data_IF_861318562024
#
_entry.id   IF_861318562024
#
_cell.length_a   1.000
_cell.length_b   1.000
_cell.length_c   1.000
_cell.angle_alpha   90.00
_cell.angle_beta   90.00
_cell.angle_gamma   90.00
#
_symmetry.space_group_name_H-M   'P 1'
#
loop_
_entity.id
_entity.type
_entity.pdbx_description
1 polymer ?
#
# COMPACT_ATOMS: atom_id res chain seq x y z
N UNK A 1 44.67 -46.60 21.56
CA UNK A 1 44.16 -45.90 22.75
C UNK A 1 44.10 -44.34 22.26
N UNK A 2 43.06 -44.15 22.26
CA UNK A 2 42.33 -42.11 22.28
C UNK A 2 43.33 -41.41 23.10
N UNK A 3 43.78 -40.14 22.91
CA UNK A 3 43.75 -39.21 23.58
C UNK A 3 43.05 -37.94 22.18
N UNK A 4 42.09 -37.46 22.61
CA UNK A 4 41.43 -36.02 22.13
C UNK A 4 41.68 -34.97 22.92
N UNK A 5 42.84 -34.10 22.75
CA UNK A 5 42.68 -32.70 23.49
C UNK A 5 41.65 -31.15 22.12
N UNK A 6 40.57 -30.77 22.78
CA UNK A 6 39.35 -30.23 23.07
C UNK A 6 40.19 -28.69 23.12
N UNK A 7 39.60 -27.94 21.64
CA UNK A 7 40.07 -25.89 22.11
C UNK A 7 38.93 -25.45 23.05
N UNK A 8 39.53 -24.83 23.63
CA UNK A 8 39.06 -23.93 24.78
C UNK A 8 39.00 -22.10 24.41
N UNK A 9 39.53 -22.62 23.03
CA UNK A 9 38.89 -20.45 21.94
C UNK A 9 37.60 -20.96 21.88
N UNK A 10 36.53 -21.70 21.82
CA UNK A 10 35.36 -21.38 21.17
C UNK A 10 34.17 -21.19 22.49
N UNK A 11 34.58 -21.31 23.70
CA UNK A 11 33.87 -20.80 24.53
C UNK A 11 33.53 -19.60 25.19
N UNK A 12 34.65 -18.76 24.85
CA UNK A 12 34.85 -17.25 25.03
C UNK A 12 34.16 -16.41 24.17
N UNK A 13 33.95 -16.37 22.83
CA UNK A 13 33.45 -15.98 21.68
C UNK A 13 32.42 -16.37 21.55
N UNK A 14 31.73 -17.18 22.56
CA UNK A 14 30.26 -18.10 22.35
C UNK A 14 29.30 -16.83 23.60
N UNK A 15 30.46 -16.87 24.43
CA UNK A 15 29.85 -16.30 26.45
C UNK A 15 29.71 -14.44 25.57
N UNK A 16 30.92 -13.60 24.99
CA UNK A 16 30.73 -12.41 24.69
C UNK A 16 29.83 -12.54 23.38
N UNK A 17 29.46 -13.57 22.84
CA UNK A 17 28.37 -12.66 21.76
C UNK A 17 26.73 -12.84 22.65
N UNK A 18 26.81 -14.10 23.01
CA UNK A 18 25.42 -13.54 24.09
C UNK A 18 25.22 -13.09 25.00
N UNK A 19 26.45 -12.44 25.37
CA UNK A 19 26.75 -10.84 26.34
C UNK A 19 25.86 -10.10 25.72
N UNK A 20 26.33 -9.63 24.55
CA UNK A 20 26.36 -8.45 23.40
C UNK A 20 25.09 -8.58 22.90
N UNK A 21 24.72 -9.40 22.56
CA UNK A 21 23.29 -9.83 22.37
C UNK A 21 22.00 -9.89 23.76
N UNK A 22 22.20 -10.21 24.79
CA UNK A 22 21.26 -9.24 25.93
C UNK A 22 21.63 -8.22 26.21
N UNK A 23 23.11 -7.45 25.91
CA UNK A 23 22.75 -6.19 26.34
C UNK A 23 22.34 -5.60 25.36
N UNK A 24 22.14 -5.50 24.15
CA UNK A 24 21.55 -5.32 22.69
C UNK A 24 19.82 -5.51 22.93
N UNK A 25 18.80 -6.62 22.93
CA UNK A 25 17.53 -7.31 22.99
C UNK A 25 17.41 -6.37 24.61
N UNK A 26 18.04 -6.17 25.78
CA UNK A 26 17.54 -5.85 26.80
C UNK A 26 17.61 -3.56 27.07
N UNK A 27 18.48 -3.78 25.94
CA UNK A 27 18.59 -2.04 25.33
C UNK A 27 17.07 -1.70 24.71
N UNK A 28 16.90 -2.30 23.49
CA UNK A 28 15.65 -2.47 22.83
C UNK A 28 14.55 -2.64 23.68
N UNK A 29 14.25 -3.49 24.15
CA UNK A 29 13.28 -3.60 25.54
C UNK A 29 13.51 -2.42 25.96
N UNK A 30 14.42 -2.02 26.68
CA UNK A 30 14.16 -0.63 27.85
C UNK A 30 14.14 0.32 26.65
N UNK A 31 14.31 0.88 25.47
CA UNK A 31 13.72 1.75 24.95
C UNK A 31 12.65 1.68 24.31
N UNK A 32 12.14 0.46 24.17
CA UNK A 32 10.17 -0.05 24.15
C UNK A 32 9.58 0.67 25.30
N UNK A 33 10.22 -0.20 26.39
CA UNK A 33 9.25 0.37 27.34
C UNK A 33 9.22 1.62 27.77
N UNK A 34 10.53 2.83 27.88
CA UNK A 34 10.67 3.98 27.82
C UNK A 34 10.06 4.61 27.28
N UNK A 35 10.04 4.59 25.75
CA UNK A 35 9.25 4.96 24.91
C UNK A 35 7.54 4.98 25.12
N UNK A 36 6.98 3.62 25.24
CA UNK A 36 5.66 3.49 26.21
C UNK A 36 5.35 4.10 26.71
N UNK A 37 6.34 4.86 28.14
CA UNK A 37 5.63 5.61 29.35
C UNK A 37 5.69 7.66 28.72
N UNK A 38 6.05 8.08 27.31
CA UNK A 38 6.42 9.44 27.09
C UNK A 38 6.15 9.48 25.62
N UNK A 39 5.07 9.76 25.61
CA UNK A 39 3.64 9.92 24.75
C UNK A 39 3.55 11.93 24.69
N UNK A 40 3.69 12.52 23.56
CA UNK A 40 3.73 13.69 23.20
C UNK A 40 1.67 13.96 23.02
N UNK A 41 0.91 14.92 23.64
CA UNK A 41 -0.19 14.72 23.20
C UNK A 41 -0.29 16.06 22.35
N UNK A 42 -1.27 15.54 21.46
CA UNK A 42 -1.48 16.58 20.13
C UNK A 42 -2.23 17.44 20.36
N UNK A 43 -1.96 18.94 19.48
CA UNK A 43 -2.52 20.05 19.54
C UNK A 43 -2.92 20.46 18.36
N UNK A 44 -3.68 20.08 17.70
CA UNK A 44 -3.90 20.37 15.91
C UNK A 44 -4.07 22.00 15.93
N UNK A 45 -3.20 22.20 14.91
CA UNK A 45 -3.70 23.97 14.35
C UNK A 45 -3.83 24.07 12.76
N UNK A 46 -5.04 23.83 12.32
CA UNK A 46 -4.67 24.10 10.66
C UNK A 46 -4.90 25.56 10.76
N UNK A 47 -3.88 25.30 9.30
CA UNK A 47 -3.68 27.20 8.74
C UNK A 47 -4.43 27.15 7.55
N UNK A 48 -5.88 27.80 7.98
CA UNK A 48 -6.54 27.94 6.44
C UNK A 48 -5.73 28.50 5.45
N UNK A 49 -4.74 29.69 5.32
CA UNK A 49 -4.27 30.46 4.02
C UNK A 49 -2.93 30.11 3.49
N UNK A 50 -2.50 28.87 4.16
CA UNK A 50 -1.11 28.57 3.94
C UNK A 50 -0.58 28.35 2.02
N UNK A 51 0.30 28.42 1.58
CA UNK A 51 0.60 27.95 0.13
C UNK A 51 -0.56 26.63 0.26
N UNK A 52 -1.28 26.70 -0.90
CA UNK A 52 -2.15 25.64 -0.90
C UNK A 52 -1.09 24.91 -2.29
N UNK A 53 -0.81 23.92 -2.20
CA UNK A 53 -0.34 22.72 -3.18
C UNK A 53 -1.37 21.58 -3.22
N UNK A 54 -2.07 21.78 -4.89
CA UNK A 54 -2.79 20.23 -4.68
C UNK A 54 -1.58 19.72 -5.05
N UNK A 55 -2.61 18.17 -4.42
CA UNK A 55 -2.03 17.06 -4.14
C UNK A 55 -2.59 16.34 -4.87
N UNK A 56 -1.46 14.98 -5.38
CA UNK A 56 -2.95 13.31 -5.48
C UNK A 56 -3.02 13.38 -4.34
N UNK A 57 -4.50 12.66 -4.54
CA UNK A 57 -4.41 11.20 -3.54
C UNK A 57 -3.85 10.10 -3.90
N UNK A 58 -3.08 9.58 -2.25
CA UNK A 58 -2.21 8.64 -3.01
C UNK A 58 -2.63 6.90 -2.54
N UNK A 59 -4.26 7.26 -1.56
CA UNK A 59 -5.43 6.22 -1.19
C UNK A 59 -6.06 5.75 -2.32
N UNK A 60 -6.19 6.48 -3.39
CA UNK A 60 -7.08 5.79 -4.49
C UNK A 60 -6.79 4.59 -5.19
N UNK A 61 -5.52 3.63 -4.64
CA UNK A 61 -4.82 2.74 -5.08
C UNK A 61 -5.45 1.50 -4.40
N UNK A 62 -6.06 0.41 -4.95
CA UNK A 62 -6.70 -0.54 -4.43
C UNK A 62 -5.90 -1.66 -4.81
N UNK A 63 -5.60 -3.16 -3.61
CA UNK A 63 -4.90 -4.19 -4.59
C UNK A 63 -5.82 -5.28 -4.34
N UNK A 64 -5.92 -6.30 -5.03
CA UNK A 64 -6.79 -7.62 -4.58
C UNK A 64 -5.49 -8.92 -5.10
N UNK A 65 -5.50 -10.01 -3.95
CA UNK A 65 -4.53 -10.93 -4.46
C UNK A 65 -5.48 -12.04 -5.18
N UNK A 66 -4.57 -13.49 -4.86
CA UNK A 66 -5.09 -14.44 -5.90
C UNK A 66 -6.13 -15.72 -4.44
N UNK A 67 -6.57 -15.08 -3.72
CA UNK A 67 -7.84 -15.68 -2.78
C UNK A 67 -9.09 -16.77 -2.99
N UNK A 68 -9.78 -16.14 -4.27
CA UNK A 68 -10.26 -16.77 -5.21
C UNK A 68 -10.03 -16.53 -6.65
N UNK A 69 -9.72 -17.10 -7.02
CA UNK A 69 -9.25 -17.03 -8.82
C UNK A 69 -10.65 -17.52 -9.33
N UNK A 70 -11.25 -18.42 -8.70
CA UNK A 70 -12.29 -19.41 -9.55
C UNK A 70 -13.86 -18.36 -9.91
N UNK A 71 -13.32 -17.34 -9.34
CA UNK A 71 -14.62 -16.33 -9.49
C UNK A 71 -14.32 -14.87 -9.47
N UNK A 72 -15.14 -14.20 -9.94
CA UNK A 72 -15.00 -12.44 -10.18
C UNK A 72 -15.27 -11.96 -8.82
N UNK A 73 -14.27 -12.32 -7.91
CA UNK A 73 -15.17 -11.12 -6.83
C UNK A 73 -15.47 -9.96 -6.41
N UNK A 74 -14.91 -9.36 -7.51
CA UNK A 74 -15.46 -7.74 -7.66
C UNK A 74 -16.77 -7.60 -8.20
N UNK A 75 -16.97 -7.97 -9.42
CA UNK A 75 -18.44 -7.86 -10.04
C UNK A 75 -19.45 -7.74 -8.90
N UNK A 76 -19.71 -8.46 -7.92
CA UNK A 76 -20.82 -8.44 -7.06
C UNK A 76 -20.99 -7.36 -6.11
N UNK A 77 -19.45 -6.65 -5.81
CA UNK A 77 -19.37 -5.61 -5.16
C UNK A 77 -18.69 -4.32 -5.63
N UNK A 78 -19.12 -3.94 -6.96
CA UNK A 78 -18.79 -2.65 -7.96
C UNK A 78 -19.64 -1.71 -7.67
N UNK A 79 -20.92 -1.61 -6.97
CA UNK A 79 -21.64 -0.88 -6.76
C UNK A 79 -21.33 0.17 -5.05
N UNK A 80 -20.39 -0.44 -4.54
CA UNK A 80 -19.83 -0.47 -3.23
C UNK A 80 -18.44 0.47 -3.68
N UNK A 81 -17.85 -0.28 -4.51
CA UNK A 81 -16.28 0.13 -4.84
C UNK A 81 -16.35 1.46 -5.66
N UNK A 82 -17.76 1.42 -6.61
CA UNK A 82 -17.75 3.15 -7.61
C UNK A 82 -17.64 3.98 -6.03
N UNK A 83 -17.98 3.80 -5.07
CA UNK A 83 -18.14 4.91 -3.98
C UNK A 83 -16.99 5.45 -3.16
N UNK A 84 -15.17 4.56 -3.66
CA UNK A 84 -14.39 4.88 -3.00
C UNK A 84 -13.21 5.30 -4.24
N UNK A 85 -13.98 5.54 -5.83
CA UNK A 85 -13.16 6.56 -6.46
C UNK A 85 -11.95 5.96 -6.75
N UNK A 86 -11.86 4.58 -6.87
CA UNK A 86 -10.48 3.90 -7.05
C UNK A 86 -9.83 4.54 -8.31
N UNK A 87 -8.87 5.20 -8.42
CA UNK A 87 -7.69 4.99 -9.79
C UNK A 87 -7.46 3.94 -10.53
N UNK A 88 -6.55 3.02 -9.37
CA UNK A 88 -6.03 2.36 -9.90
C UNK A 88 -6.75 0.97 -9.38
N UNK A 89 -6.36 -0.57 -10.01
CA UNK A 89 -6.92 -1.88 -9.09
C UNK A 89 -5.58 -2.66 -9.50
N UNK A 90 -4.49 -3.10 -8.78
CA UNK A 90 -3.65 -3.99 -8.57
C UNK A 90 -4.65 -5.50 -8.25
N UNK A 91 -3.85 -6.21 -9.32
CA UNK A 91 -4.17 -7.71 -8.81
C UNK A 91 -2.93 -8.47 -9.18
N UNK A 92 -2.88 -9.65 -8.19
CA UNK A 92 -1.88 -10.42 -8.11
C UNK A 92 -2.34 -11.95 -9.07
N UNK A 93 -1.35 -12.74 -9.11
CA UNK A 93 -1.74 -14.00 -9.71
C UNK A 93 -2.51 -13.93 -10.90
N UNK A 94 -2.31 -12.88 -11.88
CA UNK A 94 -2.64 -12.49 -13.56
C UNK A 94 -2.34 -13.26 -14.38
N UNK A 95 -1.25 -14.13 -14.27
CA UNK A 95 -0.28 -14.52 -15.30
C UNK A 95 -0.74 -16.51 -14.53
N UNK A 96 -0.63 -16.86 -13.35
CA UNK A 96 -0.89 -18.13 -13.06
C UNK A 96 -2.39 -18.68 -12.35
N UNK A 97 -3.31 -17.56 -12.27
CA UNK A 97 -4.52 -18.07 -12.17
C UNK A 97 -5.55 -18.16 -12.92
N UNK A 98 -5.26 -16.92 -14.08
CA UNK A 98 -6.52 -17.26 -14.88
C UNK A 98 -6.10 -17.66 -16.43
N UNK A 99 -5.58 -18.76 -16.18
CA UNK A 99 -5.28 -19.81 -17.23
C UNK A 99 -4.73 -19.30 -18.23
N UNK A 100 -4.08 -18.08 -18.44
CA UNK A 100 -3.41 -16.95 -19.98
C UNK A 100 -2.85 -17.66 -20.45
N UNK A 101 -1.92 -19.15 -20.46
CA UNK A 101 -0.60 -19.32 -21.18
C UNK A 101 -1.31 -21.22 -20.90
N UNK A 102 -1.26 -21.39 -22.32
CA UNK A 102 -1.01 -22.83 -22.71
C UNK A 102 -0.13 -23.23 -23.49
N UNK A 103 0.34 -24.38 -23.88
CA UNK A 103 0.97 -25.16 -25.27
C UNK A 103 0.39 -25.81 -25.90
N UNK A 104 0.22 -25.53 -27.64
CA UNK A 104 -0.59 -26.36 -28.27
C UNK A 104 0.05 -27.77 -28.68
N UNK A 105 -0.23 -28.61 -29.42
CA UNK A 105 0.33 -29.75 -29.84
C UNK A 105 1.43 -29.23 -30.36
N UNK A 106 1.97 -28.69 -30.66
CA UNK A 106 3.17 -28.12 -31.66
C UNK A 106 4.38 -27.79 -30.67
N UNK A 107 3.51 -27.09 -29.57
CA UNK A 107 5.15 -26.84 -28.49
C UNK A 107 4.55 -25.32 -28.39
N UNK A 108 3.92 -24.74 -29.38
CA UNK A 108 3.47 -22.98 -29.41
C UNK A 108 3.06 -22.72 -27.93
N UNK A 109 3.50 -21.28 -27.56
CA UNK A 109 2.66 -20.95 -26.72
C UNK A 109 1.08 -20.67 -27.24
N UNK A 110 0.16 -20.07 -26.92
CA UNK A 110 -1.14 -19.79 -26.99
C UNK A 110 -1.79 -19.02 -25.62
N UNK A 111 -2.44 -18.49 -26.13
CA UNK A 111 -2.90 -16.93 -24.98
C UNK A 111 -4.30 -17.22 -24.76
N UNK A 112 -5.13 -16.94 -23.75
CA UNK A 112 -6.53 -17.24 -23.74
C UNK A 112 -6.80 -16.07 -22.46
N UNK A 113 -7.68 -14.87 -23.05
CA UNK A 113 -7.48 -13.90 -21.77
C UNK A 113 -8.90 -13.77 -21.30
N UNK A 114 -10.14 -14.62 -21.97
CA UNK A 114 -11.12 -14.65 -21.12
C UNK A 114 -11.79 -14.34 -19.86
N UNK A 115 -10.77 -15.21 -18.96
CA UNK A 115 -10.84 -15.15 -17.42
C UNK A 115 -10.49 -13.98 -16.90
N UNK A 116 -9.44 -13.37 -17.58
CA UNK A 116 -8.39 -12.39 -16.78
C UNK A 116 -9.10 -11.14 -17.41
N UNK A 117 -10.09 -11.48 -18.27
CA UNK A 117 -10.79 -9.73 -19.39
C UNK A 117 -12.33 -9.66 -18.45
N UNK A 118 -12.27 -10.24 -17.82
CA UNK A 118 -13.46 -10.70 -16.81
C UNK A 118 -13.35 -9.46 -15.56
N UNK A 119 -12.36 -10.03 -14.94
CA UNK A 119 -11.94 -8.66 -13.42
C UNK A 119 -11.65 -7.48 -14.68
N UNK A 120 -10.70 -7.57 -15.42
CA UNK A 120 -10.35 -6.23 -16.05
C UNK A 120 -11.51 -5.50 -16.50
N UNK A 121 -12.69 -5.90 -16.95
CA UNK A 121 -13.63 -5.61 -17.69
C UNK A 121 -14.54 -4.85 -16.21
N UNK A 122 -14.50 -5.73 -15.07
CA UNK A 122 -15.05 -5.11 -13.96
C UNK A 122 -14.10 -3.60 -13.14
N UNK A 123 -12.93 -3.83 -13.58
CA UNK A 123 -12.43 -2.36 -13.43
C UNK A 123 -12.32 -1.52 -14.40
N UNK A 124 -12.42 -1.36 -15.45
CA UNK A 124 -12.26 -0.34 -16.32
C UNK A 124 -14.17 0.56 -16.06
N UNK A 125 -15.30 -0.48 -15.68
CA UNK A 125 -16.29 -0.14 -15.66
C UNK A 125 -16.26 0.51 -13.88
N UNK A 126 -15.70 0.34 -13.25
CA UNK A 126 -15.38 1.31 -11.95
C UNK A 126 -14.85 2.65 -12.83
N UNK A 127 -14.20 2.57 -13.23
CA UNK A 127 -13.50 4.15 -14.21
C UNK A 127 -12.20 3.78 -13.52
N UNK A 128 -11.47 2.64 -13.21
CA UNK A 128 -10.15 2.44 -12.61
C UNK A 128 -9.12 1.84 -14.02
N UNK A 129 -7.86 2.19 -13.87
CA UNK A 129 -6.77 1.74 -14.63
C UNK A 129 -6.44 0.39 -13.64
N UNK A 130 -6.34 -0.75 -14.77
CA UNK A 130 -5.41 -2.17 -14.20
C UNK A 130 -4.16 -1.77 -13.87
N UNK A 131 -3.73 -2.30 -12.67
CA UNK A 131 -2.22 -2.73 -12.76
C UNK A 131 -2.10 -4.36 -12.28
N UNK A 132 -1.54 -5.23 -12.94
CA UNK A 132 -1.25 -6.15 -13.12
C UNK A 132 0.43 -6.59 -13.08
N UNK A 133 0.33 -7.24 -11.70
CA UNK A 133 1.47 -8.12 -11.29
C UNK A 133 1.35 -9.42 -12.33
N UNK A 134 2.50 -9.27 -13.11
CA UNK A 134 3.23 -9.96 -13.67
C UNK A 134 3.75 -11.18 -13.15
N UNK A 135 2.50 -11.92 -12.23
CA UNK A 135 2.90 -13.48 -11.36
C UNK A 135 1.92 -13.88 -10.95
N UNK A 136 1.74 -15.49 -11.01
CA UNK A 136 3.14 -15.91 -10.64
C UNK A 136 3.42 -16.82 -12.26
N UNK A 137 4.69 -17.69 -12.10
CA UNK A 137 5.11 -18.04 -13.75
C UNK A 137 3.69 -19.05 -14.03
N UNK A 138 3.11 -18.75 -15.79
CA UNK A 138 2.59 -19.84 -15.79
C UNK A 138 2.57 -21.62 -15.69
N UNK A 139 1.93 -22.18 -15.33
CA UNK A 139 2.59 -23.50 -15.52
C UNK A 139 3.16 -24.23 -16.58
N UNK A 140 2.58 -23.88 -17.60
CA UNK A 140 2.84 -23.80 -19.40
C UNK A 140 4.41 -23.93 -19.41
N UNK A 141 5.50 -22.75 -18.44
CA UNK A 141 6.31 -22.60 -19.37
C UNK A 141 7.17 -22.96 -17.79
N UNK A 142 6.78 -22.48 -16.61
CA UNK A 142 7.69 -23.13 -15.39
C UNK A 142 8.30 -24.14 -15.44
N UNK A 143 9.63 -24.37 -14.62
CA UNK A 143 10.78 -25.16 -14.66
C UNK A 143 10.59 -26.17 -13.19
N UNK A 144 8.94 -25.91 -12.57
CA UNK A 144 8.72 -26.33 -11.58
C UNK A 144 7.04 -26.10 -10.95
N UNK A 145 7.40 -25.21 -9.93
CA UNK A 145 6.93 -24.82 -9.70
C UNK A 145 5.89 -23.72 -10.17
N UNK A 146 4.81 -22.55 -9.37
CA UNK A 146 4.34 -21.45 -10.40
C UNK A 146 5.40 -20.40 -9.76
N UNK A 147 6.51 -20.12 -8.63
CA UNK A 147 7.18 -19.55 -8.10
C UNK A 147 8.81 -19.48 -8.91
N UNK A 148 9.22 -20.79 -9.53
CA UNK A 148 9.86 -20.50 -10.15
C UNK A 148 10.45 -20.04 -11.74
N UNK A 149 11.39 -20.17 -12.05
CA UNK A 149 11.79 -19.79 -12.88
C UNK A 149 11.14 -20.61 -14.18
N UNK A 150 11.45 -19.69 -15.18
CA UNK A 150 10.72 -20.15 -16.70
C UNK A 150 11.73 -21.42 -17.10
N UNK A 151 11.37 -21.96 -17.83
CA UNK A 151 12.14 -23.46 -18.70
C UNK A 151 12.78 -22.76 -19.58
N UNK A 152 12.47 -21.59 -20.46
CA UNK A 152 13.11 -21.23 -21.31
C UNK A 152 12.42 -19.22 -21.33
N UNK A 153 13.90 -18.60 -21.17
CA UNK A 153 13.77 -17.25 -20.57
C UNK A 153 13.21 -16.25 -21.69
N UNK A 154 13.20 -16.75 -23.02
CA UNK A 154 12.35 -16.10 -24.36
C UNK A 154 10.70 -16.73 -24.15
N UNK A 155 10.39 -17.62 -23.64
CA UNK A 155 8.63 -17.65 -23.12
C UNK A 155 8.70 -17.05 -22.48
N UNK A 156 9.12 -16.70 -21.23
CA UNK A 156 8.98 -15.44 -20.58
C UNK A 156 8.56 -14.22 -20.83
N UNK A 157 9.26 -13.26 -21.47
CA UNK A 157 9.94 -12.58 -22.39
C UNK A 157 8.20 -12.35 -23.60
N UNK A 158 8.15 -13.17 -24.04
CA UNK A 158 7.23 -13.74 -25.07
C UNK A 158 5.53 -13.48 -24.04
N UNK A 159 5.61 -13.62 -23.13
CA UNK A 159 4.43 -13.90 -22.23
C UNK A 159 4.22 -12.47 -21.69
N UNK A 160 4.90 -11.96 -21.38
CA UNK A 160 5.08 -10.61 -20.80
C UNK A 160 4.61 -9.04 -22.12
N UNK A 161 5.79 -9.55 -23.62
CA UNK A 161 5.10 -8.62 -25.04
C UNK A 161 3.65 -8.95 -24.97
N UNK A 162 2.71 -10.12 -24.80
CA UNK A 162 1.62 -10.57 -25.00
C UNK A 162 0.63 -10.00 -24.03
N UNK A 163 0.90 -9.89 -22.82
CA UNK A 163 0.11 -9.17 -22.03
C UNK A 163 0.15 -7.66 -22.27
N UNK A 164 1.31 -7.21 -22.48
CA UNK A 164 1.23 -5.87 -22.57
C UNK A 164 0.43 -5.38 -23.91
N UNK A 165 0.15 -6.43 -24.96
CA UNK A 165 -0.25 -6.18 -26.42
C UNK A 165 -1.26 -6.04 -26.48
N UNK A 166 -1.88 -7.18 -25.56
CA UNK A 166 -3.28 -7.48 -25.19
C UNK A 166 -4.34 -6.31 -24.51
N UNK A 167 -3.66 -5.75 -23.56
CA UNK A 167 -4.38 -4.79 -22.55
C UNK A 167 -3.97 -2.91 -23.08
N UNK A 168 -2.85 -2.92 -23.45
CA UNK A 168 -1.97 -1.52 -23.67
C UNK A 168 -2.27 -1.49 -25.20
N UNK A 169 -2.43 -2.52 -26.47
CA UNK A 169 -2.85 -2.01 -27.59
C UNK A 169 -4.19 -2.62 -28.14
N UNK A 170 -4.58 -3.92 -27.90
CA UNK A 170 -5.55 -4.74 -28.02
C UNK A 170 -6.87 -3.67 -27.94
N UNK A 171 -6.34 -4.19 -26.70
CA UNK A 171 -8.56 -3.45 -25.23
C UNK A 171 -7.85 -1.81 -25.24
N UNK A 172 -6.69 -1.03 -25.93
CA UNK A 172 -6.64 -0.08 -26.13
C UNK A 172 -6.68 0.90 -24.67
N UNK A 173 -5.89 0.35 -23.46
CA UNK A 173 -6.42 0.65 -22.53
C UNK A 173 -4.40 2.01 -22.27
N UNK A 174 -4.92 3.02 -21.77
CA UNK A 174 -4.16 3.67 -21.26
C UNK A 174 -3.24 3.90 -20.06
N UNK A 175 -2.10 3.68 -19.66
CA UNK A 175 -1.47 3.98 -18.28
C UNK A 175 -1.66 2.66 -17.33
N UNK A 176 -1.80 1.63 -17.67
CA UNK A 176 -1.83 0.59 -17.46
C UNK A 176 -0.47 0.36 -16.81
N UNK A 177 -0.58 -0.36 -15.70
CA UNK A 177 0.95 -0.70 -14.90
C UNK A 177 1.08 -2.38 -14.93
N UNK A 178 2.36 -2.65 -15.40
CA UNK A 178 3.40 -3.68 -14.99
C UNK A 178 4.02 -3.70 -14.29
N UNK A 179 4.22 -4.93 -12.97
CA UNK A 179 4.72 -4.89 -11.75
C UNK A 179 5.51 -6.17 -12.33
N UNK A 180 6.66 -6.25 -12.49
CA UNK A 180 7.44 -7.60 -12.09
C UNK A 180 7.46 -8.35 -11.06
N UNK A 181 6.62 -9.28 -11.09
CA UNK A 181 6.54 -10.15 -9.98
C UNK A 181 5.79 -9.82 -8.85
N UNK A 182 5.20 -11.25 -7.76
CA UNK A 182 5.20 -10.62 -6.57
C UNK A 182 5.99 -11.00 -5.28
N UNK A 183 6.51 -10.30 -4.67
CA UNK A 183 7.40 -10.67 -3.15
C UNK A 183 8.78 -12.14 -3.69
N UNK A 184 9.49 -11.25 -4.36
CA UNK A 184 10.22 -12.36 -4.91
C UNK A 184 11.16 -12.84 -3.49
N UNK A 185 11.40 -12.14 -3.10
CA UNK A 185 12.40 -12.38 -1.47
C UNK A 185 11.54 -13.69 -0.59
N UNK A 186 10.52 -13.58 -1.00
CA UNK A 186 9.41 -14.53 0.08
C UNK A 186 9.23 -15.42 -0.88
N UNK A 187 8.67 -15.47 -2.35
CA UNK A 187 7.59 -16.62 -2.79
C UNK A 187 8.53 -17.20 -3.91
N UNK A 188 9.14 -18.39 -3.95
CA UNK A 188 10.10 -18.50 -5.05
C UNK A 188 11.60 -18.77 -4.09
N UNK A 189 11.79 -18.12 -3.28
CA UNK A 189 13.14 -17.08 -2.83
C UNK A 189 13.93 -16.97 -3.65
N UNK A 190 13.89 -15.76 -4.18
CA UNK A 190 14.53 -15.38 -5.00
C UNK A 190 15.60 -14.78 -4.64
N UNK A 191 16.73 -14.69 -5.31
CA UNK A 191 17.48 -13.29 -5.05
C UNK A 191 18.36 -12.63 -6.40
N UNK A 192 19.18 -11.48 -5.65
CA UNK A 192 19.63 -10.76 -6.71
C UNK A 192 20.81 -11.46 -7.39
N UNK A 193 21.31 -12.61 -7.01
CA UNK A 193 22.41 -13.08 -7.85
C UNK A 193 21.93 -14.78 -8.10
N UNK A 194 23.14 -15.53 -8.00
CA UNK A 194 22.87 -17.21 -8.48
C UNK A 194 22.09 -17.35 -9.12
N UNK A 195 21.70 -18.96 -9.44
CA UNK A 195 20.65 -19.22 -10.62
C UNK A 195 19.18 -18.82 -10.59
N UNK A 196 18.61 -18.55 -9.40
CA UNK A 196 17.57 -17.99 -9.32
C UNK A 196 17.67 -16.85 -9.30
N UNK A 197 18.06 -15.68 -10.32
CA UNK A 197 18.08 -14.71 -10.09
C UNK A 197 16.93 -13.63 -10.64
N UNK A 198 16.26 -12.55 -9.56
CA UNK A 198 15.49 -11.67 -10.05
C UNK A 198 15.79 -10.81 -11.40
N UNK A 199 16.94 -10.45 -11.00
CA UNK A 199 17.43 -9.35 -12.56
C UNK A 199 17.49 -10.23 -13.66
N UNK A 200 17.72 -11.35 -13.82
CA UNK A 200 17.25 -12.12 -14.69
C UNK A 200 15.26 -12.34 -15.50
N UNK A 201 14.64 -12.51 -14.28
CA UNK A 201 13.60 -12.31 -14.76
C UNK A 201 12.97 -10.97 -14.88
N UNK A 202 13.23 -9.90 -14.17
CA UNK A 202 13.01 -8.15 -14.63
C UNK A 202 13.67 -8.51 -16.03
N UNK A 203 15.10 -8.57 -16.15
CA UNK A 203 15.51 -8.10 -17.48
C UNK A 203 14.85 -9.06 -18.68
N UNK A 204 14.81 -10.17 -19.07
CA UNK A 204 13.99 -10.85 -19.76
C UNK A 204 12.54 -10.26 -19.65
N UNK A 205 11.73 -9.67 -18.61
CA UNK A 205 10.35 -9.27 -18.48
C UNK A 205 10.28 -7.29 -19.85
N UNK A 206 11.61 -7.18 -19.27
CA UNK A 206 11.80 -5.22 -19.89
C UNK A 206 11.98 -5.45 -21.05
N UNK A 207 12.83 -6.87 -21.68
CA UNK A 207 12.68 -7.60 -23.16
C UNK A 207 11.14 -7.72 -23.73
N UNK A 208 10.61 -7.99 -23.35
CA UNK A 208 9.17 -8.51 -23.52
C UNK A 208 8.19 -7.11 -23.84
N UNK A 209 8.80 -6.58 -22.96
CA UNK A 209 8.04 -5.43 -22.41
C UNK A 209 8.87 -4.08 -24.16
N UNK A 210 10.09 -4.13 -24.46
CA UNK A 210 10.56 -3.22 -25.43
C UNK A 210 9.91 -3.95 -26.50
N UNK A 211 9.72 -4.95 -26.63
CA UNK A 211 9.49 -5.59 -28.11
C UNK A 211 7.77 -4.82 -28.83
N UNK A 212 7.03 -4.31 -27.70
CA UNK A 212 6.08 -3.65 -27.90
C UNK A 212 6.00 -2.58 -28.72
N UNK A 213 4.85 -2.59 -29.45
CA UNK A 213 5.03 -1.78 -30.43
C UNK A 213 3.24 -0.88 -30.80
N UNK A 214 3.33 0.40 -30.71
CA UNK A 214 1.87 0.69 -31.44
C UNK A 214 0.85 0.34 -30.11
N UNK A 215 1.28 0.36 -28.44
CA UNK A 215 0.66 0.85 -27.19
C UNK A 215 0.25 1.68 -26.70
N UNK A 216 -0.84 2.16 -26.27
CA UNK A 216 -1.02 3.17 -25.79
C UNK A 216 0.77 3.35 -24.16
N UNK A 217 0.47 4.42 -23.64
CA UNK A 217 1.26 4.72 -22.90
C UNK A 217 0.80 3.90 -21.64
N UNK A 218 1.81 3.14 -20.58
CA UNK A 218 1.81 2.27 -20.37
C UNK A 218 3.12 2.19 -19.02
N UNK A 219 2.92 1.78 -17.95
CA UNK A 219 4.03 1.86 -16.71
C UNK A 219 4.90 0.54 -16.53
N UNK A 220 5.91 0.36 -16.37
CA UNK A 220 6.71 -0.92 -16.10
C UNK A 220 7.43 -0.52 -14.68
N UNK A 221 7.22 -1.76 -13.77
CA UNK A 221 8.25 -1.51 -12.54
C UNK A 221 8.74 -2.69 -11.67
N UNK A 222 9.19 -2.76 -10.38
CA UNK A 222 9.34 -3.38 -9.83
C UNK A 222 10.15 -2.95 -8.59
N UNK A 223 11.00 -3.54 -7.57
CA UNK A 223 10.73 -5.25 -7.73
C UNK A 223 9.48 -5.85 -6.91
N UNK A 224 8.41 -5.13 -6.41
CA UNK A 224 7.34 -5.98 -5.24
C UNK A 224 7.95 -6.68 -4.63
N UNK A 225 8.99 -6.12 -3.21
CA UNK A 225 9.54 -7.11 -2.37
C UNK A 225 8.61 -6.54 -1.29
N UNK A 226 8.37 -7.64 0.21
CA UNK A 226 7.51 -7.61 1.37
C UNK A 226 8.35 -6.46 1.90
N UNK A 227 9.17 -5.64 2.09
CA UNK A 227 9.77 -4.88 2.47
C UNK A 227 11.00 -4.36 1.78
N UNK A 228 11.17 -2.74 2.03
CA UNK A 228 12.17 -2.07 1.29
C UNK A 228 13.58 -2.51 1.82
N UNK A 229 14.34 -3.31 0.85
CA UNK A 229 15.89 -4.15 1.72
C UNK A 229 16.68 -3.17 0.90
N UNK A 230 17.67 -2.48 1.19
CA UNK A 230 18.97 -1.49 0.79
C UNK A 230 19.28 -2.42 -0.03
N UNK A 231 19.90 -3.43 0.12
CA UNK A 231 20.99 -4.23 -0.74
C UNK A 231 20.23 -5.23 -2.38
N UNK A 232 19.17 -5.38 -2.27
CA UNK A 232 18.05 -5.53 -2.88
C UNK A 232 17.89 -4.54 -3.77
N UNK A 233 17.76 -3.74 -3.59
CA UNK A 233 17.68 -2.33 -4.13
C UNK A 233 18.62 -1.62 -4.15
N UNK A 234 19.23 -1.59 -4.24
CA UNK A 234 21.20 -1.60 -4.79
C UNK A 234 21.06 -2.12 -5.99
N UNK A 235 20.96 -3.18 -5.88
CA UNK A 235 21.52 -4.14 -6.69
C UNK A 235 20.27 -4.41 -8.21
N UNK A 236 19.28 -4.02 -7.87
CA UNK A 236 17.94 -3.69 -8.58
C UNK A 236 18.13 -2.39 -9.53
N UNK A 237 18.26 -1.26 -8.81
CA UNK A 237 18.64 0.01 -9.15
C UNK A 237 20.58 -0.21 -10.37
N UNK A 238 21.10 -0.63 -10.00
CA UNK A 238 22.40 -0.96 -10.32
C UNK A 238 22.11 -1.75 -11.67
N UNK A 239 21.64 -2.49 -11.92
CA UNK A 239 21.55 -3.60 -12.92
C UNK A 239 20.24 -2.59 -13.82
N UNK A 240 19.54 -1.46 -13.61
CA UNK A 240 18.26 -1.02 -14.08
C UNK A 240 18.89 0.02 -14.81
N UNK A 241 19.83 0.80 -14.41
CA UNK A 241 20.80 2.05 -14.53
C UNK A 241 21.62 1.33 -15.55
N UNK A 242 22.38 0.83 -15.57
CA UNK A 242 24.01 -0.35 -16.09
C UNK A 242 23.64 -0.33 -17.22
N UNK A 243 21.95 -1.28 -17.24
CA UNK A 243 21.64 -2.19 -18.78
C UNK A 243 20.46 -0.92 -19.71
N UNK A 244 20.26 0.06 -19.13
CA UNK A 244 18.89 0.91 -19.81
C UNK A 244 17.54 -0.03 -19.48
N UNK A 245 17.21 -0.44 -18.58
CA UNK A 245 15.65 -1.58 -18.12
C UNK A 245 15.00 -0.27 -18.18
N UNK A 246 14.15 -0.23 -18.89
CA UNK A 246 12.81 0.37 -18.28
C UNK A 246 12.33 -0.21 -16.93
N UNK A 247 12.22 1.35 -16.44
CA UNK A 247 11.98 1.53 -15.10
C UNK A 247 11.11 2.50 -14.62
N UNK A 248 9.79 2.59 -14.57
CA UNK A 248 8.76 3.55 -14.32
C UNK A 248 8.69 4.29 -13.13
N UNK A 249 8.23 2.56 -12.17
CA UNK A 249 8.13 2.75 -11.00
C UNK A 249 9.20 1.92 -9.97
N UNK A 250 9.40 2.43 -8.68
CA UNK A 250 9.64 1.66 -7.73
C UNK A 250 8.27 0.89 -7.36
N UNK A 251 8.40 -0.41 -6.56
CA UNK A 251 7.29 -0.75 -5.82
C UNK A 251 7.96 -1.91 -4.70
N UNK A 252 7.43 -1.78 -3.64
CA UNK A 252 7.34 -2.73 -2.47
C UNK A 252 6.11 -2.61 -2.12
N UNK A 253 6.48 -3.97 -0.73
CA UNK A 253 5.10 -4.04 0.69
C UNK A 253 5.16 -3.68 1.67
N UNK A 254 4.36 -3.28 2.78
CA UNK A 254 4.88 -3.45 4.04
C UNK A 254 3.63 -3.88 4.73
N UNK A 255 3.50 -4.41 5.36
CA UNK A 255 3.16 -4.81 6.66
C UNK A 255 3.41 -4.85 7.91
N UNK A 256 3.47 -3.36 8.78
CA UNK A 256 3.67 -3.59 9.95
C UNK A 256 2.87 -2.84 10.76
N UNK A 257 2.18 -3.17 12.44
CA UNK A 257 1.62 -2.05 12.79
C UNK A 257 2.41 -0.55 13.66
N UNK A 258 3.49 -0.80 13.63
CA UNK A 258 4.72 0.48 13.64
C UNK A 258 4.80 1.77 12.43
N UNK A 259 3.84 2.55 12.55
CA UNK A 259 3.73 3.42 11.30
C UNK A 259 5.60 3.91 11.03
N UNK A 260 6.25 3.85 12.34
CA UNK A 260 7.89 4.40 11.55
C UNK A 260 8.44 3.44 10.67
N UNK A 261 8.61 2.51 10.32
CA UNK A 261 8.67 1.51 9.65
C UNK A 261 8.16 2.05 7.89
N UNK A 262 7.19 2.09 7.88
CA UNK A 262 6.86 3.23 6.39
C UNK A 262 7.45 4.18 6.48
N UNK A 263 7.43 4.94 7.22
CA UNK A 263 8.96 6.46 7.42
C UNK A 263 10.13 6.19 6.86
N UNK A 264 10.70 4.78 8.19
CA UNK A 264 12.00 4.51 7.44
C UNK A 264 12.08 3.89 5.97
N UNK A 265 11.36 2.85 5.70
CA UNK A 265 11.35 2.32 4.31
C UNK A 265 10.91 3.44 3.24
N UNK A 266 10.48 4.61 3.12
CA UNK A 266 10.70 5.79 2.14
C UNK A 266 11.97 6.21 2.06
N UNK A 267 12.46 7.09 3.55
CA UNK A 267 13.81 7.65 3.39
C UNK A 267 14.91 6.52 3.34
N UNK A 268 14.80 5.45 3.37
CA UNK A 268 16.00 4.59 2.72
C UNK A 268 15.86 4.05 1.39
N UNK A 269 14.36 4.21 0.91
CA UNK A 269 14.20 3.53 -0.53
C UNK A 269 14.72 5.07 -1.22
N UNK A 270 14.69 6.48 -0.74
CA UNK A 270 14.70 7.51 -1.54
C UNK A 270 16.76 7.21 -1.17
N UNK A 271 17.38 7.32 -0.25
CA UNK A 271 18.59 7.34 -0.11
C UNK A 271 19.29 6.50 -1.07
N UNK A 272 19.18 5.38 -1.46
CA UNK A 272 18.94 4.15 -2.00
C UNK A 272 19.09 4.81 -3.58
N UNK A 273 17.73 5.09 -4.30
CA UNK A 273 17.52 5.69 -5.31
C UNK A 273 18.41 6.78 -6.11
N UNK A 274 18.76 7.97 -5.29
CA UNK A 274 19.62 9.15 -5.05
C UNK A 274 20.97 8.75 -5.41
N UNK A 275 21.45 7.23 -5.43
CA UNK A 275 23.15 6.94 -5.98
C UNK A 275 22.83 6.85 -7.43
N UNK A 276 21.61 6.64 -8.36
CA UNK A 276 21.30 6.34 -9.38
C UNK A 276 20.46 7.51 -9.99
N UNK A 277 21.62 8.53 -10.77
CA UNK A 277 20.69 9.81 -10.90
C UNK A 277 20.08 9.94 -11.94
N UNK A 278 20.43 8.71 -13.22
CA UNK A 278 19.78 8.68 -14.38
C UNK A 278 17.72 8.19 -13.99
N UNK A 279 17.76 7.62 -12.97
CA UNK A 279 16.25 6.93 -12.18
C UNK A 279 16.02 7.86 -10.98
N UNK A 280 16.38 8.77 -10.08
CA UNK A 280 16.09 9.67 -9.29
C UNK A 280 15.44 11.02 -10.04
N UNK A 281 14.05 10.91 -9.95
CA UNK A 281 13.47 11.87 -10.74
C UNK A 281 12.78 11.84 -11.67
N UNK A 282 12.92 10.58 -12.48
CA UNK A 282 11.60 9.67 -13.58
C UNK A 282 10.96 8.92 -12.79
N UNK A 283 11.35 8.10 -12.42
CA UNK A 283 11.11 6.73 -11.17
C UNK A 283 10.08 7.21 -10.04
N UNK A 284 8.58 6.83 -10.26
CA UNK A 284 7.46 6.90 -9.02
C UNK A 284 7.97 5.66 -8.07
N UNK A 285 7.04 5.55 -7.09
CA UNK A 285 7.56 4.81 -5.64
C UNK A 285 6.18 4.66 -5.52
N UNK A 286 6.01 3.49 -5.73
CA UNK A 286 4.61 2.84 -4.89
C UNK A 286 4.70 2.01 -4.10
N UNK A 287 3.62 2.13 -2.86
CA UNK A 287 3.43 0.74 -1.91
C UNK A 287 2.73 -0.21 -2.22
N UNK A 288 2.20 -1.17 -3.06
CA UNK A 288 2.10 -1.93 -4.07
C UNK A 288 0.88 -3.06 -2.59
N UNK A 289 1.44 -2.96 -1.91
CA UNK A 289 0.25 -3.70 -0.84
C UNK A 289 0.54 -3.17 0.58
N UNK A 290 -0.36 -3.01 1.57
CA UNK A 290 0.03 -2.22 2.90
C UNK A 290 -1.33 -3.05 4.19
N UNK A 291 -1.02 -3.20 5.34
CA UNK A 291 -1.91 -4.12 6.53
C UNK A 291 -1.11 -3.29 7.46
N UNK A 292 -1.60 -4.11 9.02
CA UNK A 292 -0.98 -4.19 10.37
C UNK A 292 -0.17 -5.46 9.82
N UNK A 293 -0.54 -6.28 9.46
CA UNK A 293 0.01 -7.45 9.19
C UNK A 293 -0.28 -8.61 8.25
N UNK A 294 0.61 -9.42 8.01
CA UNK A 294 0.31 -10.19 6.72
C UNK A 294 -0.02 -11.24 6.75
N UNK A 295 -0.67 -11.69 8.43
CA UNK A 295 -1.09 -12.82 8.78
C UNK A 295 -2.48 -12.26 8.87
N UNK A 296 -3.64 -13.56 8.99
CA UNK A 296 -5.06 -13.49 8.78
C UNK A 296 -4.73 -13.30 11.12
N UNK A 297 -5.40 -11.66 10.96
CA UNK A 297 -5.89 -11.40 11.83
C UNK A 297 -7.17 -10.14 12.80
N UNK A 298 -7.54 -10.79 13.28
CA UNK A 298 -9.25 -10.02 13.56
C UNK A 298 -9.02 -8.43 13.81
N UNK A 299 -7.74 -7.85 14.11
CA UNK A 299 -7.66 -6.35 13.43
C UNK A 299 -7.97 -5.77 12.37
N UNK A 300 -8.56 -6.01 11.93
CA UNK A 300 -8.37 -6.17 9.93
C UNK A 300 -9.94 -5.97 10.07
N UNK A 301 -10.92 -6.58 11.38
CA UNK A 301 -12.30 -6.16 10.99
C UNK A 301 -12.81 -5.11 11.63
N UNK A 302 -11.79 -4.62 12.71
CA UNK A 302 -11.97 -3.16 13.52
C UNK A 302 -11.58 -1.97 12.90
N UNK A 303 -11.87 -1.05 14.14
CA UNK A 303 -11.40 0.43 13.70
C UNK A 303 -9.65 0.21 13.71
N UNK A 304 -9.28 -0.69 14.70
CA UNK A 304 -7.88 -0.19 14.49
C UNK A 304 -6.92 -0.55 12.87
N UNK A 305 -7.56 -0.88 12.03
CA UNK A 305 -7.21 -0.98 10.76
C UNK A 305 -7.56 -0.42 10.03
N UNK A 306 -8.50 0.67 9.87
CA UNK A 306 -8.97 1.87 9.91
C UNK A 306 -8.08 3.22 10.43
N UNK A 307 -8.07 2.90 11.47
CA UNK A 307 -6.92 3.75 11.61
C UNK A 307 -5.31 3.72 11.50
N UNK A 308 -4.83 2.28 11.75
CA UNK A 308 -4.08 2.12 10.80
C UNK A 308 -3.55 2.78 9.40
N UNK A 309 -4.64 2.55 8.44
CA UNK A 309 -4.29 3.05 7.32
C UNK A 309 -4.21 4.27 7.32
N UNK A 310 -5.82 5.17 7.31
CA UNK A 310 -5.21 6.50 7.96
C UNK A 310 -3.52 7.68 8.62
N UNK A 311 -3.02 6.65 9.76
CA UNK A 311 -2.12 7.16 10.13
C UNK A 311 -0.67 6.78 9.39
N UNK A 312 -0.57 5.33 8.52
CA UNK A 312 0.47 5.47 7.56
C UNK A 312 -0.15 6.50 6.28
N UNK A 313 -1.06 6.51 5.84
CA UNK A 313 -1.51 7.25 4.63
C UNK A 313 -1.09 8.73 5.50
N UNK A 314 -1.14 9.47 6.30
CA UNK A 314 -0.33 10.84 6.65
C UNK A 314 0.96 10.43 6.56
N UNK A 315 2.13 9.65 7.03
CA UNK A 315 3.09 9.73 6.82
C UNK A 315 3.52 9.21 5.57
N UNK A 316 2.66 8.86 4.76
CA UNK A 316 3.23 8.76 3.78
C UNK A 316 3.15 9.58 2.72
N UNK A 317 1.88 11.05 2.93
CA UNK A 317 1.22 11.30 1.91
C UNK A 317 2.73 12.73 1.50
N UNK A 318 2.46 12.95 0.01
CA UNK A 318 3.49 13.07 -0.86
C UNK A 318 5.03 13.11 -0.23
N UNK A 319 4.69 11.79 -0.18
CA UNK A 319 6.02 11.28 0.06
C UNK A 319 6.36 9.79 -0.96
N UNK A 320 4.91 9.27 -1.24
CA UNK A 320 5.34 8.46 -2.36
C UNK A 320 3.99 8.86 -3.50
N UNK A 321 4.27 8.37 -4.64
CA UNK A 321 2.94 8.39 -5.88
C UNK A 321 2.22 7.90 -5.41
N UNK A 322 1.79 6.79 -5.30
CA UNK A 322 0.81 5.44 -4.60
C UNK A 322 0.90 4.38 -3.55
N UNK A 323 -0.46 4.53 -2.77
CA UNK A 323 -0.53 3.45 -1.67
C UNK A 323 -1.65 2.80 -2.16
N UNK A 324 -1.11 1.78 -1.91
CA UNK A 324 -2.20 0.50 -2.38
C UNK A 324 -2.97 -0.24 -1.07
N UNK A 325 -3.98 -0.16 -0.95
CA UNK A 325 -4.91 -0.59 -0.03
C UNK A 325 -5.17 -2.29 0.13
N UNK A 326 -4.43 -3.06 0.64
CA UNK A 326 -4.52 -4.93 0.51
C UNK A 326 -5.39 -5.54 1.25
N UNK A 327 -6.39 -5.81 1.36
CA UNK A 327 -7.13 -6.11 -0.37
C UNK A 327 -8.61 -5.79 -0.26
N UNK A 328 -8.70 -6.00 -1.38
CA UNK A 328 -10.23 -5.17 -1.82
C UNK A 328 -11.70 -6.20 -0.96
N UNK A 329 -11.30 -7.28 -0.87
CA UNK A 329 -12.32 -8.38 -0.65
C UNK A 329 -11.65 -9.52 -0.10
N UNK A 330 -12.34 -9.56 1.28
CA UNK A 330 -11.57 -10.97 1.74
C UNK A 330 -11.61 -12.01 0.87
N UNK A 331 -10.84 -13.33 0.96
CA UNK A 331 -10.87 -14.67 0.77
C UNK A 331 -12.19 -15.38 0.93
N UNK A 332 -12.50 -16.40 0.14
CA UNK A 332 -13.33 -17.41 0.89
C UNK A 332 -13.40 -17.93 2.78
N UNK A 333 -13.80 -17.57 3.37
CA UNK A 333 -14.14 -17.94 4.52
C UNK A 333 -13.66 -19.39 4.82
N UNK A 334 -13.03 -19.57 5.49
CA UNK A 334 -12.57 -21.33 6.18
C UNK A 334 -13.82 -21.90 7.03
N UNK A 335 -14.65 -20.81 7.77
CA UNK A 335 -15.45 -21.19 8.34
C UNK A 335 -17.52 -20.31 8.19
N UNK A 336 -17.49 -20.07 7.27
CA UNK A 336 -18.43 -19.42 6.30
C UNK A 336 -18.32 -18.19 7.77
N UNK A 337 -17.96 -17.55 8.31
CA UNK A 337 -17.89 -17.07 8.81
C UNK A 337 -17.75 -15.15 8.42
N UNK A 338 -18.52 -13.97 8.24
CA UNK A 338 -18.13 -12.86 7.27
C UNK A 338 -16.73 -11.79 8.10
N UNK A 339 -17.01 -12.01 8.83
CA UNK A 339 -15.86 -11.54 9.72
C UNK A 339 -14.65 -12.61 10.41
N UNK A 340 -13.50 -12.83 9.73
CA UNK A 340 -12.76 -13.26 10.30
C UNK A 340 -11.05 -13.19 10.09
N UNK A 341 -10.87 -12.41 10.15
CA UNK A 341 -9.49 -11.09 10.14
C UNK A 341 -8.64 -11.20 8.96
N UNK A 342 -9.52 -10.96 7.53
CA UNK A 342 -8.78 -11.56 6.34
C UNK A 342 -8.34 -9.65 5.86
N UNK A 343 -7.98 -9.49 5.51
CA UNK A 343 -7.18 -8.11 4.95
C UNK A 343 -8.33 -7.00 4.05
N UNK A 344 -9.40 -7.60 3.67
CA UNK A 344 -10.58 -6.87 2.91
C UNK A 344 -11.14 -5.97 3.30
N UNK A 345 -11.03 -4.37 2.40
CA UNK A 345 -12.64 -3.73 3.31
C UNK A 345 -13.79 -4.08 3.20
N UNK A 346 -13.63 -4.95 2.14
CA UNK A 346 -15.12 -5.63 2.17
C UNK A 346 -14.97 -7.46 2.44
N UNK A 347 -15.70 -7.90 2.86
CA UNK A 347 -15.83 -9.48 3.10
C UNK A 347 -16.67 -9.95 1.97
N UNK A 348 -15.91 -11.38 1.46
CA UNK A 348 -16.06 -12.11 0.55
C UNK A 348 -18.16 -11.87 0.37
N UNK A 349 -18.31 -12.01 -0.98
CA UNK A 349 -19.92 -12.09 -1.38
C UNK A 349 -20.47 -12.84 -1.34
N UNK A 350 -19.85 -14.42 -0.63
CA UNK A 350 -20.61 -15.34 -0.32
C UNK A 350 -21.36 -15.29 0.91
N UNK A 351 -20.45 -14.33 2.02
CA UNK A 351 -20.94 -14.21 3.49
C UNK A 351 -21.13 -12.81 3.26
N UNK A 352 -21.91 -12.22 2.42
CA UNK A 352 -22.54 -11.08 2.26
C UNK A 352 -21.96 -9.54 1.57
N UNK A 353 -20.85 -9.89 1.88
CA UNK A 353 -20.06 -8.85 1.43
C UNK A 353 -20.14 -7.35 2.34
N UNK A 354 -19.85 -7.66 3.59
CA UNK A 354 -20.28 -6.27 4.24
C UNK A 354 -18.81 -5.40 4.40
N UNK A 355 -18.97 -3.99 4.58
CA UNK A 355 -17.93 -3.40 4.77
C UNK A 355 -17.44 -3.31 5.98
N UNK A 356 -16.08 -3.49 5.15
CA UNK A 356 -15.61 -3.15 7.08
C UNK A 356 -14.68 -1.46 7.66
N UNK A 357 -14.33 -1.36 8.67
CA UNK A 357 -14.26 0.12 8.65
C UNK A 357 -13.62 0.79 7.94
N UNK A 358 -12.09 0.01 7.57
CA UNK A 358 -11.44 0.29 6.47
C UNK A 358 -11.74 0.73 5.42
N UNK A 359 -13.05 0.17 4.98
CA UNK A 359 -13.95 1.11 3.69
C UNK A 359 -14.22 2.93 3.82
N UNK A 360 -14.59 2.65 5.49
CA UNK A 360 -15.29 3.91 5.76
C UNK A 360 -13.59 5.11 5.55
N UNK A 361 -12.67 4.79 6.46
CA UNK A 361 -11.46 5.12 6.39
C UNK A 361 -10.70 5.86 4.95
N UNK A 362 -11.41 4.66 3.59
CA UNK A 362 -11.00 5.33 2.69
C UNK A 362 -11.78 6.10 1.65
N UNK A 363 -13.30 6.46 2.26
CA UNK A 363 -14.18 7.54 2.36
C UNK A 363 -14.30 8.72 2.80
N UNK A 364 -13.59 8.46 3.76
CA UNK A 364 -13.18 9.68 4.81
C UNK A 364 -11.97 10.97 3.75
N UNK A 365 -10.68 9.70 3.71
CA UNK A 365 -10.00 10.13 3.10
C UNK A 365 -10.26 10.32 1.37
N UNK A 366 -11.29 10.18 0.89
CA UNK A 366 -11.67 10.84 -0.64
C UNK A 366 -12.24 12.24 -0.04
N UNK A 367 -12.55 13.02 1.24
CA UNK A 367 -13.24 14.12 1.49
C UNK A 367 -11.35 15.16 1.52
N UNK A 368 -10.45 14.50 1.25
CA UNK A 368 -9.64 15.42 1.35
C UNK A 368 -9.27 15.68 -0.27
N UNK A 369 -9.44 15.69 -1.14
CA UNK A 369 -10.08 16.51 -2.44
C UNK A 369 -9.80 17.52 -2.17
N UNK A 370 -8.92 18.22 -3.03
CA UNK A 370 -8.68 19.74 -3.43
C UNK A 370 -7.13 20.26 -2.94
N UNK A 371 -7.04 21.33 -2.34
CA UNK A 371 -6.18 22.21 -1.77
C UNK A 371 -5.50 21.56 -0.58
N UNK A 372 -4.09 21.20 -0.49
CA UNK A 372 -3.89 20.53 0.90
C UNK A 372 -3.49 21.94 2.08
N UNK A 373 -4.30 21.61 3.28
CA UNK A 373 -3.59 22.59 4.34
C UNK A 373 -2.71 22.12 5.10
N UNK A 374 -1.52 22.75 5.87
CA UNK A 374 -1.00 22.71 6.66
C UNK A 374 -1.38 22.46 7.83
N UNK A 375 -1.05 20.76 8.62
CA UNK A 375 -1.63 20.68 9.84
C UNK A 375 -0.11 20.54 10.59
N UNK A 376 -0.32 21.46 12.28
CA UNK A 376 0.54 21.25 13.12
C UNK A 376 0.27 21.08 14.09
N UNK A 377 1.30 20.59 15.46
CA UNK A 377 1.08 20.07 16.42
C UNK A 377 -0.07 18.91 16.80
N UNK A 378 0.43 18.00 15.53
CA UNK A 378 0.42 16.44 15.81
C UNK A 378 1.16 15.98 17.15
N UNK A 379 0.37 14.79 17.56
CA UNK A 379 1.23 14.05 19.03
C UNK A 379 1.85 12.54 18.57
N UNK A 380 2.15 12.19 19.26
CA UNK A 380 3.00 10.49 19.46
C UNK A 380 2.10 9.69 18.35
N UNK A 381 0.67 9.95 18.72
CA UNK A 381 -0.37 8.53 18.35
C UNK A 381 -1.71 9.72 17.39
N UNK A 382 -1.49 10.81 17.90
CA UNK A 382 -2.76 11.59 17.11
C UNK A 382 -2.12 12.30 15.74
N UNK A 383 -2.83 12.09 14.55
CA UNK A 383 -2.15 12.28 13.82
C UNK A 383 -3.26 12.94 12.66
N UNK A 384 -2.87 14.17 11.64
CA UNK A 384 -4.40 14.52 11.01
C UNK A 384 -3.87 14.74 9.19
N UNK A 385 -4.67 14.98 8.34
CA UNK A 385 -4.63 15.57 7.51
C UNK A 385 -5.60 16.14 7.21
N UNK A 386 -5.43 17.23 6.27
CA UNK A 386 -6.38 18.48 6.04
C UNK A 386 -6.29 18.82 4.56
N UNK A 387 -7.20 19.46 4.05
CA UNK A 387 -7.61 20.15 2.78
C UNK A 387 -8.56 20.56 2.66
N UNK A 388 -8.75 21.82 1.48
CA UNK A 388 -9.89 22.81 1.10
C UNK A 388 -10.46 22.05 -0.10
N UNK A 389 -11.89 22.33 -0.37
CA UNK A 389 -12.60 21.63 -1.37
C UNK A 389 -12.63 23.35 -1.92
N UNK A 390 -13.59 22.63 -3.28
CA UNK A 390 -13.81 23.81 -4.53
C UNK A 390 -14.57 24.66 -3.75
N UNK A 391 -15.03 24.28 -3.01
CA UNK A 391 -16.58 24.76 -2.38
C UNK A 391 -16.52 25.68 -0.97
N UNK A 392 -14.68 25.46 -0.58
CA UNK A 392 -15.07 26.19 0.55
C UNK A 392 -14.67 25.55 1.76
N UNK A 393 -15.27 24.26 1.38
CA UNK A 393 -15.01 23.29 2.89
C UNK A 393 -14.00 22.81 3.37
N UNK A 394 -13.53 23.34 4.32
CA UNK A 394 -12.10 22.51 5.18
C UNK A 394 -12.70 21.24 5.42
N UNK A 395 -11.74 20.42 5.22
CA UNK A 395 -12.08 18.96 5.21
C UNK A 395 -10.86 18.23 6.21
N UNK A 396 -10.70 17.85 7.50
CA UNK A 396 -9.94 17.38 8.20
C UNK A 396 -10.45 16.10 8.40
N UNK A 397 -9.42 14.68 7.98
CA UNK A 397 -9.23 13.25 8.57
C UNK A 397 -8.36 13.29 10.14
N UNK A 398 -8.81 13.40 11.04
CA UNK A 398 -7.71 13.17 12.21
C UNK A 398 -8.14 11.58 12.69
N UNK A 399 -7.16 11.19 13.27
CA UNK A 399 -6.76 9.68 13.77
C UNK A 399 -6.14 9.88 15.05
N UNK A 400 -6.50 8.76 16.10
CA UNK A 400 -5.71 8.16 17.12
C UNK A 400 -5.70 6.80 16.65
N UNK A 401 -4.10 6.62 15.99
CA UNK A 401 -3.86 6.00 16.07
C UNK A 401 -2.61 4.96 17.26
N UNK A 402 -3.27 4.07 18.05
CA UNK A 402 -2.11 3.63 19.18
C UNK A 402 -1.90 2.08 18.89
N UNK A 403 -0.89 1.62 18.71
CA UNK A 403 -0.65 -0.11 18.25
C UNK A 403 -1.00 -0.90 19.84
N UNK A 404 -0.93 -0.46 21.32
CA UNK A 404 -1.12 -0.96 22.43
C UNK A 404 -2.87 -0.75 22.54
N UNK A 405 -3.47 0.01 21.85
CA UNK A 405 -4.98 0.35 22.29
C UNK A 405 -5.44 0.33 23.73
N UNK A 406 -4.33 1.88 23.79
CA UNK A 406 -4.78 2.43 25.62
C UNK A 406 -4.34 3.70 25.41
N UNK A 407 -4.25 4.51 24.93
CA UNK A 407 -4.23 6.04 24.57
C UNK A 407 -5.50 6.69 24.35
N UNK A 408 -6.38 6.97 25.01
CA UNK A 408 -6.97 8.39 24.98
C UNK A 408 -6.65 9.72 24.73
N UNK A 409 -6.70 10.67 23.93
CA UNK A 409 -6.60 11.86 23.89
C UNK A 409 -8.03 12.59 23.50
N UNK A 410 -7.70 13.85 24.77
CA UNK A 410 -8.64 15.48 24.20
C UNK A 410 -7.87 16.03 23.40
N UNK A 411 -8.05 16.13 22.08
CA UNK A 411 -7.51 16.94 21.40
C UNK A 411 -7.86 18.79 20.88
N UNK A 412 -7.26 19.65 21.62
CA UNK A 412 -7.29 20.97 21.11
C UNK A 412 -7.29 20.89 19.78
N UNK A 413 -8.29 21.49 18.89
CA UNK A 413 -8.24 22.01 17.91
C UNK A 413 -8.08 23.34 17.34
N UNK A 414 -7.23 23.84 16.92
CA UNK A 414 -7.49 25.34 16.51
C UNK A 414 -7.68 25.77 14.90
N UNK A 415 -8.82 25.87 14.13
CA UNK A 415 -8.47 26.29 12.91
C UNK A 415 -8.31 27.93 12.70
N UNK A 416 -6.83 28.07 12.18
CA UNK A 416 -6.48 29.49 11.98
C UNK A 416 -6.46 30.38 10.87
N UNK A 417 -6.33 31.46 11.06
CA UNK A 417 -6.70 32.45 9.96
C UNK A 417 -8.26 32.25 9.42
N UNK A 418 -9.05 31.55 10.15
CA UNK A 418 -10.10 31.28 8.87
C UNK A 418 -10.92 32.48 8.96
N UNK A 419 -11.54 32.38 7.79
CA UNK A 419 -11.81 34.21 7.70
C UNK A 419 -13.63 34.22 8.61
N UNK A 420 -13.63 35.51 8.86
CA UNK A 420 -14.74 35.55 10.06
C UNK A 420 -16.39 35.28 9.63
N UNK A 421 -16.88 34.48 10.20
CA UNK A 421 -18.65 34.63 9.62
C UNK A 421 -18.95 33.02 10.25
N UNK A 422 -19.92 32.73 9.81
CA UNK A 422 -20.52 31.74 10.74
C UNK A 422 -20.42 29.98 9.79
N UNK A 423 -20.22 29.30 10.61
CA UNK A 423 -19.92 27.99 9.90
C UNK A 423 -20.82 26.60 10.75
N UNK A 424 -21.06 25.63 10.25
CA UNK A 424 -21.28 24.48 10.53
C UNK A 424 -20.13 23.77 10.72
N UNK A 425 -19.51 22.83 11.78
CA UNK A 425 -18.64 22.03 12.20
C UNK A 425 -19.35 20.41 12.62
N UNK A 426 -19.09 20.03 11.22
CA UNK A 426 -19.86 18.32 11.28
C UNK A 426 -18.51 17.36 11.65
N UNK A 427 -19.11 16.34 13.04
CA UNK A 427 -17.87 15.72 13.62
C UNK A 427 -18.34 14.10 12.85
N UNK A 428 -17.77 13.30 11.96
CA UNK A 428 -17.96 12.13 11.72
C UNK A 428 -17.01 11.12 12.58
N UNK A 429 -17.41 10.27 13.13
CA UNK A 429 -16.43 8.84 13.71
C UNK A 429 -17.09 7.91 12.87
N UNK A 430 -16.03 6.73 12.60
CA UNK A 430 -16.09 5.44 12.23
C UNK A 430 -16.40 4.83 13.11
N UNK A 431 -17.69 4.07 13.05
CA UNK A 431 -18.49 3.01 13.95
C UNK A 431 -18.77 3.86 15.13
N UNK A 432 -18.86 5.13 14.90
CA UNK A 432 -20.12 6.12 15.05
C UNK A 432 -20.82 7.15 15.00
N UNK A 433 -21.40 7.98 15.22
CA UNK A 433 -22.52 8.90 14.97
C UNK A 433 -21.74 9.84 14.56
N UNK A 434 -22.72 10.36 13.48
CA UNK A 434 -22.20 12.25 13.49
C UNK A 434 -22.88 13.48 13.98
N UNK A 435 -22.00 14.29 14.92
CA UNK A 435 -22.45 15.49 15.16
C UNK A 435 -22.23 16.73 14.60
N UNK A 436 -23.34 17.69 14.70
CA UNK A 436 -23.61 19.02 13.77
C UNK A 436 -23.41 20.08 14.94
N UNK A 437 -22.52 21.08 14.67
CA UNK A 437 -22.51 22.63 15.46
C UNK A 437 -22.27 24.17 14.83
N UNK A 438 -23.23 24.76 14.91
CA UNK A 438 -22.86 26.04 14.41
C UNK A 438 -21.86 26.73 15.30
N UNK A 439 -21.09 27.07 14.55
CA UNK A 439 -19.59 27.95 15.22
C UNK A 439 -19.79 29.11 14.72
N UNK A 440 -19.52 30.45 15.14
CA UNK A 440 -19.49 31.94 14.77
C UNK A 440 -17.93 32.09 15.41
N UNK A 441 -16.67 32.59 13.90
CA UNK A 441 -15.97 33.00 14.15
C UNK A 441 -15.70 34.96 14.15
N UNK A 442 -14.98 34.84 14.74
CA UNK A 442 -14.69 36.45 14.66
C UNK A 442 -12.73 37.18 14.37
N UNK A 443 -12.53 38.12 14.40
CA UNK A 443 -11.34 38.54 14.58
C UNK A 443 -10.52 37.85 16.09
N UNK A 444 -10.99 37.96 16.68
CA UNK A 444 -10.51 37.76 18.24
C UNK A 444 -10.56 36.50 18.47
N UNK A 445 -11.86 35.59 17.48
CA UNK A 445 -11.89 34.09 18.23
C UNK A 445 -11.89 33.35 17.10
N UNK A 446 -10.88 32.68 16.87
CA UNK A 446 -10.85 31.53 15.76
C UNK A 446 -11.42 30.48 16.16
N UNK A 447 -11.87 29.65 15.17
CA UNK A 447 -12.53 28.57 15.31
C UNK A 447 -11.56 27.50 16.34
N UNK A 448 -12.44 27.25 17.60
CA UNK A 448 -11.82 26.32 18.43
C UNK A 448 -12.53 24.90 18.99
N UNK A 449 -12.49 23.77 19.24
CA UNK A 449 -12.94 22.79 19.27
C UNK A 449 -12.07 21.85 19.92
N UNK A 450 -12.41 21.10 21.04
CA UNK A 450 -12.41 19.85 21.68
C UNK A 450 -12.43 18.48 21.00
N UNK A 451 -11.61 17.30 20.69
CA UNK A 451 -11.57 16.27 20.57
C UNK A 451 -11.62 15.26 20.93
N UNK A 452 -12.47 14.22 21.54
CA UNK A 452 -12.68 13.35 22.48
C UNK A 452 -12.46 12.33 21.32
N UNK A 453 -10.83 11.47 21.12
CA UNK A 453 -10.39 10.20 20.53
C UNK A 453 -9.79 9.31 21.39
N UNK A 454 -10.94 8.40 21.34
CA UNK A 454 -10.56 7.07 21.83
C UNK A 454 -9.02 6.61 21.04
N UNK A 455 -8.79 5.72 21.45
CA UNK A 455 -7.51 4.77 20.82
C UNK A 455 -8.61 3.60 19.47
N UNK A 456 -7.56 3.58 18.42
CA UNK A 456 -8.28 4.01 16.82
C UNK A 456 -9.48 4.60 16.63
N UNK A 457 -9.65 5.64 17.13
CA UNK A 457 -10.94 7.02 16.53
C UNK A 457 -10.53 6.90 15.24
N UNK A 458 -11.20 7.24 14.40
CA UNK A 458 -10.75 7.98 13.36
C UNK A 458 -12.08 8.71 13.07
N UNK A 459 -11.85 10.04 12.52
CA UNK A 459 -12.71 11.46 12.95
C UNK A 459 -12.81 11.83 11.48
N UNK A 460 -13.38 11.93 10.61
CA UNK A 460 -14.02 13.35 9.61
C UNK A 460 -14.55 14.47 10.22
N UNK A 461 -13.85 15.97 10.37
CA UNK A 461 -14.67 16.87 10.43
C UNK A 461 -14.60 17.66 9.40
N UNK A 462 -15.31 18.35 9.11
CA UNK A 462 -16.61 19.74 7.81
C UNK A 462 -16.64 20.61 8.84
N UNK A 463 -15.97 21.57 7.74
CA UNK A 463 -16.04 23.08 8.71
C UNK A 463 -16.71 23.71 7.21
N UNK A 464 -17.77 23.81 7.36
CA UNK A 464 -18.84 24.17 6.25
C UNK A 464 -19.38 25.45 6.52
N UNK A 465 -18.69 26.39 5.74
CA UNK A 465 -18.96 27.85 5.43
C UNK A 465 -20.68 27.99 5.49
N UNK A 466 -21.40 29.21 6.20
CA UNK A 466 -22.87 29.15 6.24
C UNK A 466 -22.84 30.80 5.93
N UNK A 467 -24.24 30.92 4.62
CA UNK A 467 -24.25 32.06 3.72
C UNK A 467 -24.87 33.39 4.65
#
# INVERSE_FOLDING_TARGET
>A
MRHFSRPITSLLVVTFGLIVSLIYFQRAEIYHLYSEATGESANLVVLSKTPMTRRVPIWRHLAQGGEDLTTNMLTPIEPKLRSLEAETIRLDHVLSGYDVVAKDQSGNLTFNWTRLDDIINTITRLGATPMLSLSYMPPAISSGDITDAPRDWNDWALVVQRTIEHYSKDLNLANVAYEVWNEPDLFGKWSTHGRKNYLNLYRYAAIGAGRVQGAQPFRFGGPALTGAYPAWLDSFLNAAETENLRLNFLSWHRYSRAIEDYQNDIEMVRAVLERYPSLAGSVQLYVTEVGPTSEVDPVYDTTFAAAHLVAVTRVLWGRVDRLYTFEIVDGPSPTAQPFWGRWGIITHPETGGFVKPRFDALRFLNRLEGEQLTVKGEGTWVKALAAQDSQGIINLVVVNYDPLNRHREEVPLVIDQLDPGTYQLRQSLIGGGTVTNAITVTADSPLAASLNLPPQAVMLLEVIPQP
#
